data_IF_038051899446
#
_entry.id   IF_038051899446
#
_cell.length_a   1.000
_cell.length_b   1.000
_cell.length_c   1.000
_cell.angle_alpha   90.00
_cell.angle_beta   90.00
_cell.angle_gamma   90.00
#
_symmetry.space_group_name_H-M   'P 1'
#
loop_
_entity.id
_entity.type
_entity.pdbx_description
1 polymer ?
#
# COMPACT_ATOMS: atom_id res chain seq x y z
N UNK A 1 23.44 -7.19 -14.50
CA UNK A 1 23.97 -6.75 -13.37
C UNK A 1 22.70 -5.83 -13.16
N UNK A 2 21.61 -6.09 -12.01
CA UNK A 2 20.57 -5.38 -12.46
C UNK A 2 20.57 -4.25 -11.60
N UNK A 3 20.35 -3.05 -11.58
CA UNK A 3 20.51 -1.72 -11.64
C UNK A 3 19.49 -1.29 -10.86
N UNK A 4 19.47 -0.62 -9.85
CA UNK A 4 18.04 0.19 -9.01
C UNK A 4 18.44 1.50 -9.10
N UNK A 5 17.83 2.45 -9.91
CA UNK A 5 17.48 3.60 -9.59
C UNK A 5 16.15 4.46 -9.04
N UNK A 6 16.23 5.87 -8.76
CA UNK A 6 15.65 6.93 -8.24
C UNK A 6 14.59 6.81 -9.83
N UNK A 7 13.22 7.27 -9.78
CA UNK A 7 12.89 7.65 -10.89
C UNK A 7 13.07 9.05 -10.93
N UNK A 8 13.18 10.16 -10.14
CA UNK A 8 13.00 11.87 -9.80
C UNK A 8 14.46 11.52 -10.17
N UNK A 9 15.35 10.95 -10.00
CA UNK A 9 17.03 12.07 -9.97
C UNK A 9 17.81 10.87 -10.67
N UNK A 10 17.61 9.87 -10.74
CA UNK A 10 18.38 8.73 -11.41
C UNK A 10 19.69 8.05 -10.54
N UNK A 11 19.36 8.57 -9.14
CA UNK A 11 20.68 8.12 -8.06
C UNK A 11 20.32 6.91 -7.38
N UNK A 12 21.31 6.35 -7.76
CA UNK A 12 21.15 4.46 -7.04
C UNK A 12 21.37 4.34 -5.80
N UNK A 13 21.50 5.47 -4.63
CA UNK A 13 21.49 5.60 -3.84
C UNK A 13 19.92 5.62 -3.02
N UNK A 14 19.17 4.55 -3.01
CA UNK A 14 18.37 4.18 -2.41
C UNK A 14 18.55 3.76 -0.97
N UNK A 15 17.76 4.61 -0.09
CA UNK A 15 17.72 3.82 1.53
C UNK A 15 16.40 3.14 1.90
N UNK A 16 16.49 2.28 2.67
CA UNK A 16 14.99 1.79 3.18
C UNK A 16 15.54 2.55 4.41
N UNK A 17 14.50 3.82 4.61
CA UNK A 17 13.95 4.49 5.91
C UNK A 17 14.13 3.89 7.37
N UNK A 18 15.34 4.03 7.95
CA UNK A 18 14.87 3.69 9.18
C UNK A 18 14.89 4.89 10.13
N UNK A 19 14.32 4.70 11.24
CA UNK A 19 13.53 5.36 12.59
C UNK A 19 15.14 6.60 12.75
N UNK A 20 16.15 6.54 12.35
CA UNK A 20 16.79 7.61 12.67
C UNK A 20 17.04 8.55 11.71
N UNK A 21 16.10 8.37 10.62
CA UNK A 21 15.90 9.18 9.37
C UNK A 21 14.98 10.43 9.38
N UNK A 22 14.13 10.04 10.74
CA UNK A 22 12.92 11.07 10.76
C UNK A 22 11.87 10.80 10.29
N UNK A 23 11.80 9.02 9.63
CA UNK A 23 10.84 9.00 8.85
C UNK A 23 10.04 7.41 9.44
N UNK A 24 9.10 7.39 10.33
CA UNK A 24 8.25 6.80 11.04
C UNK A 24 7.63 5.83 10.06
N UNK A 25 8.23 4.39 9.92
CA UNK A 25 8.01 3.37 8.70
C UNK A 25 6.39 2.74 10.06
N UNK A 26 5.50 2.74 9.54
CA UNK A 26 4.41 2.17 9.36
C UNK A 26 4.39 0.37 9.18
N UNK A 27 4.21 -0.71 10.23
CA UNK A 27 4.89 -1.63 10.04
C UNK A 27 3.84 -2.64 8.12
N UNK A 28 3.48 -1.15 7.87
CA UNK A 28 3.24 -2.20 6.26
C UNK A 28 3.65 -1.38 4.96
N UNK A 29 4.68 -0.50 5.43
CA UNK A 29 5.12 0.09 4.14
C UNK A 29 6.43 0.61 3.85
N UNK A 30 7.20 -0.29 4.27
CA UNK A 30 8.50 0.06 3.56
C UNK A 30 9.40 0.94 2.16
N UNK A 31 8.95 2.33 2.54
CA UNK A 31 9.12 3.17 1.67
C UNK A 31 10.48 3.26 0.88
N UNK A 32 11.03 2.79 0.35
CA UNK A 32 12.55 3.16 -0.24
C UNK A 32 12.48 4.66 -0.57
N UNK A 33 13.53 5.22 -0.07
CA UNK A 33 13.63 6.41 -0.13
C UNK A 33 15.01 7.10 -0.97
N UNK A 34 15.00 7.98 -1.55
CA UNK A 34 16.11 8.43 -2.31
C UNK A 34 17.34 8.99 -1.66
N UNK A 35 17.89 9.17 -1.25
CA UNK A 35 19.40 9.91 -0.33
C UNK A 35 19.56 11.45 -0.65
N UNK A 36 19.08 11.27 -2.85
CA UNK A 36 19.75 12.78 -2.75
C UNK A 36 18.81 13.51 -3.00
N UNK A 37 17.08 13.06 -3.41
CA UNK A 37 16.19 13.80 -3.95
C UNK A 37 14.97 13.69 -3.23
N UNK A 38 15.12 12.75 -2.19
CA UNK A 38 14.00 12.83 -0.82
C UNK A 38 12.50 11.92 -1.59
N UNK A 39 12.93 11.69 -2.69
CA UNK A 39 11.97 10.97 -3.23
C UNK A 39 11.34 9.35 -2.29
N UNK A 40 10.15 9.23 -2.32
CA UNK A 40 9.55 8.02 -1.55
C UNK A 40 8.64 6.92 -1.89
N UNK A 41 9.32 6.26 -2.74
CA UNK A 41 8.57 5.40 -3.69
C UNK A 41 9.12 4.09 -4.16
N UNK A 42 8.75 3.44 -5.24
CA UNK A 42 9.29 2.45 -6.27
C UNK A 42 10.58 2.67 -6.51
N UNK A 43 11.42 2.14 -6.46
CA UNK A 43 12.77 2.08 -7.49
C UNK A 43 12.70 1.63 -9.03
N UNK A 44 12.91 2.37 -9.80
CA UNK A 44 13.25 1.65 -11.34
C UNK A 44 14.16 0.73 -11.39
N UNK A 45 14.03 -0.84 -11.58
CA UNK A 45 15.13 -1.93 -11.78
C UNK A 45 15.53 -1.87 -13.15
N UNK A 46 16.67 -1.83 -13.92
CA UNK A 46 17.12 -1.88 -14.61
C UNK A 46 18.25 -3.33 -15.27
N UNK A 47 18.10 -3.38 -16.28
CA UNK A 47 18.46 -5.18 -16.55
C UNK A 47 19.98 -5.10 -16.97
N UNK A 48 19.80 -3.99 -17.92
CA UNK A 48 21.29 -3.68 -18.84
C UNK A 48 21.50 -2.11 -18.44
N UNK A 49 22.81 -2.12 -18.04
CA UNK A 49 23.49 -0.64 -18.00
C UNK A 49 23.30 0.49 -19.14
N UNK A 50 23.27 0.12 -20.11
CA UNK A 50 22.29 0.91 -21.42
C UNK A 50 21.39 0.95 -21.65
N UNK A 51 20.20 0.78 -20.82
CA UNK A 51 18.98 1.13 -20.64
C UNK A 51 19.10 2.31 -19.42
N UNK A 52 19.67 1.70 -18.53
CA UNK A 52 19.97 3.34 -17.26
C UNK A 52 20.24 4.13 -17.72
N UNK A 53 21.43 4.35 -18.87
CA UNK A 53 22.12 5.18 -18.85
C UNK A 53 21.48 6.76 -20.39
N UNK A 54 20.44 5.62 -20.85
CA UNK A 54 19.22 6.00 -21.57
C UNK A 54 17.97 6.44 -20.70
N UNK A 55 17.65 5.94 -20.01
CA UNK A 55 17.04 6.87 -18.72
C UNK A 55 17.66 8.41 -18.09
N UNK A 56 19.03 7.95 -17.43
CA UNK A 56 19.38 9.57 -16.76
C UNK A 56 19.71 10.69 -18.07
N UNK A 57 19.96 9.82 -19.60
CA UNK A 57 20.01 10.94 -20.70
C UNK A 57 18.64 11.42 -20.76
N UNK A 58 17.44 10.78 -20.89
CA UNK A 58 16.24 11.72 -20.89
C UNK A 58 15.80 12.64 -19.67
N UNK A 59 15.79 12.03 -18.71
CA UNK A 59 16.06 12.76 -17.13
C UNK A 59 16.57 14.00 -17.28
N UNK A 60 18.00 14.09 -18.00
CA UNK A 60 18.64 15.11 -17.99
C UNK A 60 18.26 16.30 -19.06
N UNK A 61 17.91 16.38 -20.53
CA UNK A 61 17.01 16.41 -21.36
C UNK A 61 15.44 16.76 -20.95
N UNK A 62 15.05 16.23 -20.19
CA UNK A 62 13.43 17.11 -19.46
C UNK A 62 13.96 18.20 -18.37
N UNK A 63 15.17 17.76 -17.63
CA UNK A 63 15.18 19.18 -16.61
C UNK A 63 15.83 20.76 -17.52
N UNK A 64 17.02 20.48 -18.71
CA UNK A 64 17.36 21.46 -19.47
C UNK A 64 15.77 22.11 -19.92
N UNK A 65 15.20 21.68 -20.57
CA UNK A 65 14.16 22.06 -21.49
C UNK A 65 12.71 22.36 -20.50
N UNK A 66 13.16 22.90 -18.77
CA UNK A 66 12.32 23.16 -17.93
C UNK A 66 12.43 24.62 -17.26
N UNK A 67 13.85 25.40 -17.93
CA UNK A 67 14.19 26.84 -17.65
C UNK A 67 12.80 27.81 -17.71
N UNK A 68 12.63 28.56 -17.26
CA UNK A 68 11.61 29.58 -17.16
C UNK A 68 11.91 30.51 -18.47
N UNK A 69 11.02 30.44 -20.05
CA UNK A 69 11.67 31.01 -20.82
C UNK A 69 10.90 32.18 -20.31
N UNK A 70 11.72 33.34 -20.15
CA UNK A 70 11.47 34.67 -20.04
C UNK A 70 10.72 35.30 -20.90
N UNK A 71 9.79 35.55 -21.06
CA UNK A 71 8.89 36.73 -22.03
C UNK A 71 10.07 37.65 -22.43
N UNK A 72 10.45 37.25 -23.91
CA UNK A 72 10.85 38.36 -24.71
C UNK A 72 11.48 37.73 -26.13
N UNK A 73 11.06 37.76 -27.25
CA UNK A 73 11.07 38.03 -28.63
C UNK A 73 12.44 37.22 -29.44
N UNK A 74 12.11 36.48 -30.10
CA UNK A 74 12.86 36.83 -31.43
C UNK A 74 11.62 35.98 -32.38
N UNK A 75 11.44 36.43 -33.46
CA UNK A 75 10.91 35.69 -34.99
C UNK A 75 12.21 35.11 -35.75
N UNK A 76 11.64 33.69 -35.50
CA UNK A 76 12.13 32.67 -36.34
C UNK A 76 11.43 31.69 -36.98
N UNK A 77 10.70 32.31 -38.35
CA UNK A 77 9.91 31.88 -38.99
C UNK A 77 10.38 30.05 -39.50
N UNK A 78 10.38 29.34 -38.75
CA UNK A 78 10.92 28.23 -38.83
C UNK A 78 9.29 28.02 -40.17
N UNK A 79 10.29 27.56 -41.52
CA UNK A 79 9.12 26.87 -42.48
C UNK A 79 9.32 25.35 -42.11
N UNK A 80 8.13 25.29 -41.41
CA UNK A 80 7.25 23.83 -41.10
C UNK A 80 7.07 23.07 -42.62
N UNK A 81 8.56 22.05 -42.61
CA UNK A 81 8.30 20.82 -43.36
C UNK A 81 6.89 20.15 -43.45
N UNK A 82 6.11 19.60 -44.21
CA UNK A 82 5.09 18.69 -44.33
C UNK A 82 5.36 17.78 -44.01
N UNK A 83 6.04 17.09 -43.05
CA UNK A 83 6.37 15.70 -42.27
C UNK A 83 6.56 15.55 -41.36
N UNK A 84 6.36 17.33 -40.44
CA UNK A 84 6.20 17.39 -38.88
C UNK A 84 4.66 17.75 -38.82
N UNK A 85 3.86 17.79 -39.68
CA UNK A 85 2.29 18.20 -39.10
C UNK A 85 1.57 16.88 -39.72
N UNK A 86 2.36 15.49 -39.89
CA UNK A 86 1.87 13.96 -39.55
C UNK A 86 2.27 13.75 -38.04
N UNK A 87 2.95 13.78 -37.54
CA UNK A 87 3.23 13.56 -36.37
C UNK A 87 2.58 14.20 -35.27
N UNK A 88 2.37 15.39 -35.27
CA UNK A 88 1.30 16.41 -34.47
C UNK A 88 -0.27 15.35 -34.41
N UNK A 89 -1.08 15.42 -35.61
CA UNK A 89 -2.02 14.48 -35.42
C UNK A 89 -2.07 13.28 -34.91
N UNK A 90 -1.02 12.66 -34.83
CA UNK A 90 -0.91 11.13 -34.38
C UNK A 90 -0.86 11.44 -32.84
N UNK A 91 -0.73 12.53 -32.21
CA UNK A 91 -0.31 12.53 -30.51
C UNK A 91 -1.10 12.64 -30.50
N UNK A 92 -1.97 13.41 -30.82
CA UNK A 92 -3.52 14.39 -30.16
C UNK A 92 -4.70 13.11 -30.50
N UNK A 93 -4.27 11.98 -31.38
CA UNK A 93 -5.45 10.50 -31.26
C UNK A 93 -5.02 9.74 -30.25
N UNK A 94 -3.47 9.43 -30.14
CA UNK A 94 -2.90 8.63 -28.92
C UNK A 94 -3.68 9.50 -27.42
N UNK A 95 -3.68 10.83 -27.20
CA UNK A 95 -3.72 11.48 -26.38
C UNK A 95 -5.37 11.03 -26.05
N UNK A 96 -6.10 11.26 -26.65
CA UNK A 96 -7.94 10.93 -26.64
C UNK A 96 -8.09 9.42 -26.39
N UNK A 97 -7.28 8.35 -26.86
CA UNK A 97 -7.15 6.79 -26.32
C UNK A 97 -6.92 6.54 -24.99
N UNK A 98 -6.21 6.79 -24.39
CA UNK A 98 -5.83 7.11 -22.65
C UNK A 98 -6.70 7.76 -21.89
N UNK A 99 -7.46 8.82 -21.96
CA UNK A 99 -8.51 8.99 -21.49
C UNK A 99 -9.70 8.20 -21.02
N UNK A 100 -10.07 7.49 -22.21
CA UNK A 100 -11.26 6.26 -22.23
C UNK A 100 -11.07 5.58 -21.15
N UNK A 101 -9.90 4.65 -20.86
CA UNK A 101 -9.56 3.40 -20.32
C UNK A 101 -9.22 3.88 -18.92
N UNK A 102 -9.20 5.42 -18.37
CA UNK A 102 -9.55 5.19 -16.73
C UNK A 102 -11.32 5.42 -16.80
N UNK A 103 -11.57 4.24 -16.80
CA UNK A 103 -13.27 4.22 -16.21
C UNK A 103 -12.57 3.55 -14.78
N UNK A 104 -12.74 4.69 -13.78
CA UNK A 104 -13.35 4.51 -12.21
C UNK A 104 -13.14 2.79 -11.85
N UNK A 105 -11.83 2.26 -11.87
CA UNK A 105 -11.59 1.39 -11.07
C UNK A 105 -11.83 1.71 -9.56
N UNK A 106 -13.43 1.32 -8.93
CA UNK A 106 -13.53 1.75 -7.62
C UNK A 106 -12.99 0.81 -7.20
N UNK A 107 -12.25 1.55 -6.00
CA UNK A 107 -11.26 1.13 -5.21
C UNK A 107 -11.79 1.13 -4.22
N UNK A 108 -12.31 -0.35 -3.94
CA UNK A 108 -13.12 -0.36 -2.81
C UNK A 108 -12.53 -0.78 -1.36
N UNK A 109 -12.75 0.50 -0.68
CA UNK A 109 -11.43 0.51 0.48
C UNK A 109 -11.71 0.17 1.42
N UNK A 110 -10.76 -0.70 1.78
CA UNK A 110 -10.87 -1.90 2.73
C UNK A 110 -11.66 -1.73 3.97
N UNK A 111 -12.90 -2.95 4.31
CA UNK A 111 -13.51 -2.32 5.10
C UNK A 111 -12.88 -2.55 6.41
N UNK A 112 -12.90 -1.69 7.10
CA UNK A 112 -12.26 -1.82 8.96
C UNK A 112 -13.20 -2.89 9.54
N UNK A 113 -12.63 -3.96 10.28
CA UNK A 113 -13.80 -5.00 10.54
C UNK A 113 -13.04 -5.13 12.49
N UNK A 114 -11.74 -4.21 12.57
CA UNK A 114 -11.87 -3.69 14.26
C UNK A 114 -12.90 -3.63 14.80
N UNK A 115 -13.86 -2.74 14.48
CA UNK A 115 -15.17 -2.46 15.55
C UNK A 115 -15.67 -3.65 15.56
N UNK A 116 -16.02 -4.93 14.86
CA UNK A 116 -17.28 -5.75 14.59
C UNK A 116 -16.27 -6.57 15.83
N UNK A 117 -15.10 -7.15 15.36
CA UNK A 117 -14.32 -7.79 16.75
C UNK A 117 -14.20 -7.57 18.21
N UNK A 118 -14.09 -5.68 18.56
CA UNK A 118 -14.28 -5.00 19.52
C UNK A 118 -15.70 -5.95 20.38
N UNK A 119 -16.46 -5.54 19.45
CA UNK A 119 -18.19 -5.67 19.47
C UNK A 119 -18.32 -7.10 20.51
N UNK A 120 -17.93 -8.01 19.34
CA UNK A 120 -17.99 -9.18 19.72
C UNK A 120 -17.43 -9.72 21.31
N UNK A 121 -16.26 -8.80 21.60
CA UNK A 121 -15.57 -9.23 22.79
C UNK A 121 -16.26 -8.58 23.79
N UNK A 122 -16.76 -7.68 23.70
CA UNK A 122 -17.38 -6.91 25.28
C UNK A 122 -18.86 -7.43 25.38
N UNK A 123 -19.56 -7.88 24.00
CA UNK A 123 -21.01 -9.16 24.35
C UNK A 123 -20.69 -9.92 24.59
N UNK A 124 -19.22 -11.10 24.82
CA UNK A 124 -18.94 -12.01 25.72
C UNK A 124 -19.16 -11.47 26.73
N UNK A 125 -18.21 -10.84 27.26
CA UNK A 125 -17.81 -10.38 28.36
C UNK A 125 -18.99 -10.23 29.08
N UNK A 126 -20.20 -9.82 28.68
CA UNK A 126 -21.25 -9.41 29.25
C UNK A 126 -21.89 -10.20 29.50
N UNK A 127 -21.97 -11.26 28.49
CA UNK A 127 -22.83 -13.07 28.82
C UNK A 127 -22.30 -13.59 30.12
N UNK A 128 -20.98 -13.35 29.44
CA UNK A 128 -20.17 -14.36 30.67
C UNK A 128 -20.22 -13.87 32.28
N UNK A 129 -20.47 -12.88 32.75
CA UNK A 129 -20.40 -12.04 34.05
C UNK A 129 -22.09 -12.30 34.15
N UNK A 130 -22.88 -11.98 33.25
CA UNK A 130 -24.34 -12.49 33.55
C UNK A 130 -24.59 -13.88 33.64
N UNK A 131 -24.23 -14.48 32.90
CA UNK A 131 -24.26 -16.21 33.48
C UNK A 131 -23.69 -16.57 34.68
N UNK A 132 -22.27 -16.10 35.27
CA UNK A 132 -21.82 -16.15 36.58
C UNK A 132 -22.52 -15.89 37.72
N UNK A 133 -23.06 -14.60 37.68
CA UNK A 133 -24.17 -14.04 38.68
C UNK A 133 -25.38 -14.89 38.77
N UNK A 134 -25.85 -15.60 37.89
CA UNK A 134 -26.95 -16.40 37.68
C UNK A 134 -26.59 -17.84 38.18
N UNK A 135 -25.59 -18.19 38.24
CA UNK A 135 -24.52 -19.67 38.41
C UNK A 135 -24.58 -19.55 40.02
N UNK A 136 -24.35 -18.21 40.42
CA UNK A 136 -23.79 -18.25 41.57
C UNK A 136 -25.22 -18.05 43.22
N UNK A 137 -26.17 -17.88 42.23
CA UNK A 137 -27.50 -17.63 43.10
C UNK A 137 -27.76 -18.94 43.20
N UNK A 138 -27.96 -19.77 41.75
CA UNK A 138 -28.08 -21.16 42.39
C UNK A 138 -27.68 -21.89 42.75
N UNK A 139 -26.50 -22.30 43.35
CA UNK A 139 -25.47 -23.27 43.79
C UNK A 139 -24.73 -22.69 44.86
N UNK A 140 -25.55 -23.26 46.46
CA UNK A 140 -24.95 -22.98 47.48
C UNK A 140 -23.82 -23.72 47.84
N UNK A 141 -22.90 -24.28 46.97
CA UNK A 141 -21.74 -24.94 46.98
C UNK A 141 -20.71 -24.83 46.16
N UNK A 142 -19.67 -24.03 46.52
CA UNK A 142 -18.69 -22.81 46.23
C UNK A 142 -17.95 -23.66 45.34
N UNK A 143 -17.78 -24.74 45.57
CA UNK A 143 -16.89 -25.36 44.94
C UNK A 143 -17.23 -26.33 43.22
N UNK A 144 -18.25 -26.73 43.46
CA UNK A 144 -18.77 -27.36 42.15
C UNK A 144 -18.76 -26.17 41.28
N UNK A 145 -19.18 -25.05 41.75
CA UNK A 145 -19.41 -23.53 40.87
C UNK A 145 -18.14 -23.22 40.17
N UNK A 146 -16.96 -23.32 41.19
CA UNK A 146 -15.51 -23.03 40.16
C UNK A 146 -15.11 -24.07 39.53
N UNK A 147 -15.21 -25.17 39.31
CA UNK A 147 -15.33 -26.25 37.95
C UNK A 147 -16.02 -25.92 37.10
N UNK A 148 -17.05 -25.39 37.05
CA UNK A 148 -18.20 -25.49 35.85
C UNK A 148 -17.80 -24.25 35.74
N UNK A 149 -17.18 -23.39 35.94
CA UNK A 149 -16.99 -21.91 35.31
C UNK A 149 -15.45 -22.20 34.77
N UNK A 150 -14.34 -23.11 35.05
CA UNK A 150 -13.11 -23.08 34.92
C UNK A 150 -13.08 -23.72 33.45
N UNK A 151 -14.37 -24.74 33.75
CA UNK A 151 -14.49 -25.71 32.51
C UNK A 151 -15.21 -24.81 31.14
N UNK A 152 -16.22 -23.98 31.50
CA UNK A 152 -16.38 -23.11 30.30
C UNK A 152 -16.07 -22.23 29.99
N UNK A 153 -14.83 -21.64 31.14
CA UNK A 153 -13.60 -20.84 30.36
C UNK A 153 -12.32 -21.14 28.69
N UNK A 154 -12.27 -22.58 29.80
CA UNK A 154 -11.13 -23.43 28.93
C UNK A 154 -12.42 -23.35 27.35
N UNK A 155 -13.45 -23.80 27.73
CA UNK A 155 -14.16 -24.06 26.27
C UNK A 155 -13.90 -22.67 25.76
N UNK A 156 -14.35 -21.93 26.07
CA UNK A 156 -14.31 -20.53 25.36
C UNK A 156 -12.68 -20.48 24.67
N UNK A 157 -12.11 -20.39 25.52
CA UNK A 157 -10.47 -19.80 25.04
C UNK A 157 -10.35 -20.95 23.87
N UNK A 158 -10.47 -22.20 23.84
CA UNK A 158 -10.78 -23.07 22.86
C UNK A 158 -11.31 -22.41 21.43
N UNK A 159 -12.89 -22.00 21.68
CA UNK A 159 -13.20 -21.72 20.33
C UNK A 159 -12.77 -20.83 20.02
N UNK A 160 -11.96 -19.60 20.62
CA UNK A 160 -11.14 -18.33 20.53
C UNK A 160 -10.12 -18.83 19.46
N UNK A 161 -9.62 -20.09 19.86
CA UNK A 161 -7.87 -20.43 19.27
C UNK A 161 -8.90 -20.80 17.96
N UNK A 162 -9.93 -21.46 17.80
CA UNK A 162 -10.26 -22.22 16.81
C UNK A 162 -10.36 -21.24 15.47
N UNK A 163 -11.26 -20.21 15.87
CA UNK A 163 -11.93 -18.99 15.40
C UNK A 163 -10.46 -18.34 14.56
N UNK A 164 -9.46 -18.02 15.34
CA UNK A 164 -8.17 -17.36 14.75
C UNK A 164 -7.41 -18.40 13.85
N UNK A 165 -7.56 -19.66 14.31
CA UNK A 165 -6.77 -20.69 13.36
C UNK A 165 -7.64 -20.74 11.82
N UNK A 166 -9.08 -20.86 12.04
CA UNK A 166 -9.66 -20.68 10.38
C UNK A 166 -9.31 -19.56 9.99
N UNK A 167 -9.24 -18.25 10.35
CA UNK A 167 -9.33 -16.75 9.69
C UNK A 167 -7.54 -17.23 9.23
N UNK A 168 -7.02 -17.61 10.05
CA UNK A 168 -5.02 -17.88 9.29
C UNK A 168 -5.31 -18.68 8.17
N UNK A 169 -6.11 -19.96 8.20
CA UNK A 169 -6.19 -20.92 7.24
C UNK A 169 -6.92 -20.28 5.93
N UNK A 170 -7.99 -19.65 6.20
CA UNK A 170 -8.81 -18.60 4.98
C UNK A 170 -7.87 -17.69 4.41
N UNK A 171 -6.79 -16.92 5.51
CA UNK A 171 -5.88 -16.10 4.70
C UNK A 171 -4.73 -16.70 3.54
N UNK A 172 -4.44 -17.55 4.48
CA UNK A 172 -3.64 -18.56 3.94
C UNK A 172 -3.93 -19.09 2.34
N UNK A 173 -5.18 -19.68 2.23
CA UNK A 173 -5.57 -20.02 1.05
C UNK A 173 -5.92 -18.82 -0.07
N UNK A 174 -6.13 -17.60 0.69
CA UNK A 174 -6.64 -16.59 -0.64
C UNK A 174 -5.16 -16.03 -1.10
N UNK A 175 -4.28 -15.99 -0.15
CA UNK A 175 -2.63 -15.81 -0.79
C UNK A 175 -2.03 -17.07 -1.89
N UNK A 176 -2.68 -17.94 -1.93
CA UNK A 176 -1.92 -19.28 -2.64
C UNK A 176 -2.94 -19.41 -3.94
N UNK A 177 -3.74 -18.41 -3.89
CA UNK A 177 -4.42 -18.86 -5.49
C UNK A 177 -4.41 -17.54 -5.82
N UNK A 178 -3.90 -16.58 -5.70
CA UNK A 178 -3.37 -15.44 -6.85
C UNK A 178 -1.75 -15.22 -7.02
#
# INVERSE_FOLDING_TARGET
MVIYACPRCGSQEIFMGTMDSGVIIGLTSIKNVCKDCGFQGAHLQFESEKEYLEFVKTLKKDKDQKQPVDEEEQNEKITLSKKDQQVLDFVDDVKNIREEQYEDVKVEKPKNWWPEIIISIIVSIIVGIFSYFSLVETMGNTITTFYLIGYTFIIFIGLLVIIVVIEYVLKSIKHSII
#
